data_IF_634040561646
#
_entry.id   IF_634040561646
#
_cell.length_a   1.000
_cell.length_b   1.000
_cell.length_c   1.000
_cell.angle_alpha   90.00
_cell.angle_beta   90.00
_cell.angle_gamma   90.00
#
_symmetry.space_group_name_H-M   'P 1'
#
loop_
_entity.id
_entity.type
_entity.pdbx_description
1 polymer ?
#
# COMPACT_ATOMS: atom_id res chain seq x y z
N UNK A 1 10.19 -5.51 22.48
CA UNK A 1 8.93 -5.79 21.41
C UNK A 1 9.29 -5.01 20.13
N UNK A 2 8.90 -5.35 19.00
CA UNK A 2 9.36 -4.70 17.91
C UNK A 2 8.34 -3.92 17.13
N UNK A 3 8.31 -2.99 16.41
CA UNK A 3 7.03 -2.25 15.92
C UNK A 3 7.24 -1.24 14.56
N UNK A 4 6.64 -1.75 13.78
CA UNK A 4 7.18 -1.37 11.68
C UNK A 4 5.63 -0.34 12.29
N UNK A 5 6.05 0.72 12.19
CA UNK A 5 5.20 1.86 11.87
C UNK A 5 5.46 2.69 11.06
N UNK A 6 4.57 3.69 10.11
CA UNK A 6 4.76 5.08 9.34
C UNK A 6 5.78 5.74 10.11
N UNK A 7 6.87 6.66 9.43
CA UNK A 7 7.69 7.74 9.86
C UNK A 7 6.81 8.73 10.47
N UNK A 8 5.33 9.41 10.46
CA UNK A 8 4.79 9.80 11.02
C UNK A 8 4.08 9.56 12.03
N UNK A 9 4.28 8.35 12.91
CA UNK A 9 3.35 7.89 13.85
C UNK A 9 4.65 7.90 14.97
N UNK A 10 6.13 7.99 14.42
CA UNK A 10 7.05 7.83 15.48
C UNK A 10 7.31 8.12 16.96
N UNK A 11 6.68 9.60 17.33
CA UNK A 11 6.28 9.91 18.33
C UNK A 11 5.55 9.20 18.78
N UNK A 12 4.33 8.51 18.74
CA UNK A 12 3.24 8.03 19.54
C UNK A 12 3.93 6.79 19.89
N UNK A 13 4.99 5.97 18.77
CA UNK A 13 5.64 4.40 19.61
C UNK A 13 6.93 4.90 21.00
N UNK A 14 7.64 5.60 20.96
CA UNK A 14 8.91 6.54 21.60
C UNK A 14 7.28 6.60 23.08
N UNK A 15 6.45 7.63 23.17
CA UNK A 15 5.07 7.80 24.03
C UNK A 15 4.74 6.11 24.85
N UNK A 16 4.91 5.21 23.71
CA UNK A 16 3.85 4.19 24.65
C UNK A 16 4.94 3.19 25.45
N UNK A 17 6.05 3.73 25.59
CA UNK A 17 7.22 3.65 26.48
C UNK A 17 7.15 3.55 28.17
N UNK A 18 6.03 5.30 28.15
CA UNK A 18 5.98 6.00 29.43
C UNK A 18 4.31 4.56 30.24
N UNK A 19 3.98 3.42 29.64
CA UNK A 19 2.97 3.13 29.69
C UNK A 19 3.67 1.48 30.64
N UNK A 20 4.78 1.28 29.99
CA UNK A 20 5.28 -0.06 31.00
C UNK A 20 6.68 0.33 32.24
N UNK A 21 6.47 -0.54 32.99
CA UNK A 21 7.16 0.01 34.04
C UNK A 21 8.60 -0.48 33.67
N UNK A 22 9.72 -0.33 34.40
CA UNK A 22 11.41 -0.32 33.92
C UNK A 22 11.97 0.84 33.28
N UNK A 23 13.28 0.45 33.00
CA UNK A 23 13.79 1.39 32.07
C UNK A 23 14.20 0.62 30.37
N UNK A 24 13.18 0.84 29.73
CA UNK A 24 12.95 -0.10 28.75
C UNK A 24 14.21 0.58 27.32
N UNK A 25 15.10 0.22 26.73
CA UNK A 25 15.63 0.78 25.77
C UNK A 25 15.05 0.93 24.44
N UNK A 26 14.73 2.14 23.72
CA UNK A 26 14.45 2.00 22.69
C UNK A 26 15.65 2.29 21.48
N UNK A 27 15.55 1.29 20.49
CA UNK A 27 16.78 0.99 19.43
C UNK A 27 15.72 2.02 18.32
N UNK A 28 16.24 2.41 17.36
CA UNK A 28 16.08 2.83 16.02
C UNK A 28 16.00 1.95 14.89
N UNK A 29 16.06 0.97 14.29
CA UNK A 29 16.73 0.13 13.54
C UNK A 29 16.91 0.81 11.88
N UNK A 30 17.76 0.79 11.35
CA UNK A 30 18.07 1.32 10.32
C UNK A 30 17.67 -0.06 9.29
N UNK A 31 17.03 -0.93 9.54
CA UNK A 31 16.48 -1.58 8.73
C UNK A 31 15.00 -1.38 8.24
N UNK A 32 14.32 -1.89 7.16
CA UNK A 32 13.48 -1.19 6.16
C UNK A 32 12.01 -2.53 6.96
N UNK A 33 11.44 -1.55 8.04
CA UNK A 33 10.67 -2.44 8.73
C UNK A 33 10.83 -3.66 9.85
N UNK A 34 10.70 -4.94 9.25
CA UNK A 34 10.73 -6.19 9.80
C UNK A 34 11.99 -6.83 8.58
N UNK A 35 12.20 -6.48 7.83
CA UNK A 35 13.24 -6.80 6.69
C UNK A 35 14.66 -7.19 6.79
N UNK A 36 15.67 -7.66 6.36
CA UNK A 36 16.84 -8.43 6.78
C UNK A 36 17.39 -7.03 6.01
N UNK A 37 17.31 -6.38 5.09
CA UNK A 37 17.69 -5.08 4.43
C UNK A 37 17.54 -3.77 4.77
N UNK A 38 18.68 -2.85 4.94
CA UNK A 38 18.45 -1.81 5.17
C UNK A 38 17.51 -0.67 4.29
N UNK A 39 17.20 0.85 4.65
CA UNK A 39 16.20 1.17 4.08
C UNK A 39 16.55 1.25 2.87
N UNK A 40 17.79 2.26 2.29
CA UNK A 40 18.15 2.22 1.37
C UNK A 40 18.26 1.03 0.19
N UNK A 41 19.32 0.46 0.67
CA UNK A 41 19.04 -1.10 0.15
C UNK A 41 17.55 -1.79 -0.50
N UNK A 42 16.73 -1.37 0.37
CA UNK A 42 15.40 -1.94 -0.01
C UNK A 42 14.36 -0.69 -0.94
N UNK A 43 14.71 0.70 -0.86
CA UNK A 43 14.46 1.39 -1.82
C UNK A 43 15.00 1.21 -2.99
N UNK A 44 16.22 0.69 -4.06
CA UNK A 44 17.35 0.14 -4.93
C UNK A 44 16.47 -0.95 -4.77
N UNK A 45 15.96 -2.00 -4.48
CA UNK A 45 15.58 -3.27 -4.27
C UNK A 45 13.76 -2.94 -5.29
N UNK A 46 13.32 -1.96 -4.96
CA UNK A 46 11.99 -1.67 -4.70
C UNK A 46 11.95 -0.49 -6.57
N UNK A 47 13.11 -0.12 -6.77
CA UNK A 47 13.12 0.54 -7.59
C UNK A 47 13.68 -0.70 -9.00
N UNK A 48 14.05 -1.13 -8.36
CA UNK A 48 14.40 -2.77 -9.86
C UNK A 48 13.26 -3.54 -9.63
N UNK A 49 12.07 -3.14 -9.38
CA UNK A 49 11.04 -4.23 -8.96
C UNK A 49 11.36 -5.66 -8.39
N UNK A 50 12.27 -5.85 -7.62
CA UNK A 50 12.79 -7.40 -7.10
C UNK A 50 12.25 -7.82 -6.15
N UNK A 51 11.32 -6.83 -5.55
CA UNK A 51 10.66 -7.82 -3.81
C UNK A 51 9.32 -7.92 -4.25
N UNK A 52 9.15 -9.05 -3.75
CA UNK A 52 7.23 -9.65 -4.12
C UNK A 52 6.72 -9.38 -2.60
N UNK A 53 5.43 -8.21 -2.74
CA UNK A 53 4.98 -8.11 -1.16
C UNK A 53 4.50 -9.83 -0.89
N UNK A 54 4.27 -9.92 0.25
CA UNK A 54 4.00 -11.17 0.81
C UNK A 54 3.66 -10.99 2.25
N UNK A 55 1.72 -10.80 1.97
CA UNK A 55 0.77 -9.96 2.89
C UNK A 55 1.82 -9.07 4.11
N UNK A 56 2.26 -9.24 5.10
CA UNK A 56 2.86 -8.78 6.11
C UNK A 56 4.29 -8.69 6.04
N UNK A 57 5.19 -10.21 5.00
CA UNK A 57 6.28 -10.04 4.57
C UNK A 57 6.45 -9.76 3.46
N UNK A 58 7.83 -9.72 3.20
CA UNK A 58 8.17 -9.38 1.84
C UNK A 58 9.03 -10.90 1.17
N UNK A 59 8.79 -11.42 0.44
CA UNK A 59 9.66 -12.12 -0.04
C UNK A 59 10.62 -11.89 -1.33
N UNK A 60 12.12 -11.86 -1.18
CA UNK A 60 13.24 -11.87 -1.76
C UNK A 60 12.98 -12.83 -2.56
N UNK A 61 13.09 -12.31 -4.31
CA UNK A 61 13.32 -13.56 -5.38
C UNK A 61 15.30 -13.01 -5.58
N UNK A 62 15.65 -14.25 -5.32
CA UNK A 62 17.19 -14.10 -5.89
C UNK A 62 17.51 -14.27 -7.21
N UNK A 63 18.39 -13.56 -7.26
CA UNK A 63 18.93 -13.15 -9.07
C UNK A 63 19.16 -14.91 -9.58
N UNK A 64 19.57 -15.51 -9.20
CA UNK A 64 20.08 -16.94 -9.15
C UNK A 64 18.46 -17.94 -10.07
N UNK A 65 17.53 -17.67 -9.87
CA UNK A 65 16.20 -18.39 -10.24
C UNK A 65 16.16 -18.50 -11.67
N UNK A 66 15.64 -20.14 -12.02
CA UNK A 66 15.72 -20.16 -13.35
C UNK A 66 14.43 -18.97 -14.37
N UNK A 67 14.14 -18.79 -15.14
CA UNK A 67 13.67 -17.11 -15.80
C UNK A 67 12.60 -17.64 -16.11
N UNK A 68 11.86 -18.92 -16.05
CA UNK A 68 10.42 -19.18 -16.38
C UNK A 68 9.99 -19.07 -15.13
N UNK A 69 10.55 -19.75 -13.66
CA UNK A 69 9.77 -19.72 -12.32
C UNK A 69 10.20 -17.82 -11.86
N UNK A 70 11.09 -16.97 -11.84
CA UNK A 70 11.26 -15.54 -12.45
C UNK A 70 9.60 -14.74 -12.86
N UNK A 71 9.16 -15.19 -14.21
CA UNK A 71 8.10 -15.07 -15.04
C UNK A 71 6.84 -15.13 -14.46
N UNK A 72 6.83 -16.40 -14.04
CA UNK A 72 5.68 -16.56 -13.36
C UNK A 72 5.37 -16.29 -11.68
N UNK A 73 6.17 -15.97 -10.91
CA UNK A 73 6.15 -15.17 -9.84
C UNK A 73 5.68 -13.41 -10.38
N UNK A 74 6.58 -12.89 -11.40
CA UNK A 74 6.38 -11.08 -11.44
C UNK A 74 4.86 -11.74 -12.53
N UNK A 75 4.10 -12.30 -13.15
CA UNK A 75 3.04 -12.40 -13.65
C UNK A 75 1.48 -12.65 -12.61
N UNK A 76 1.87 -12.98 -11.23
CA UNK A 76 0.94 -13.04 -10.81
C UNK A 76 0.51 -11.41 -9.91
N UNK A 77 1.64 -10.49 -9.65
CA UNK A 77 1.23 -9.25 -9.62
C UNK A 77 0.73 -8.27 -10.99
N UNK A 78 1.09 -8.41 -12.28
CA UNK A 78 0.46 -8.03 -13.20
C UNK A 78 -0.85 -8.46 -13.30
N UNK A 79 -1.53 -9.32 -13.21
CA UNK A 79 -3.21 -9.68 -13.05
C UNK A 79 -3.60 -9.04 -11.95
N UNK A 80 -3.38 -9.04 -10.57
CA UNK A 80 -3.57 -8.51 -9.63
C UNK A 80 -3.85 -6.75 -9.95
N UNK A 81 -2.47 -6.10 -10.11
CA UNK A 81 -2.90 -4.50 -10.65
C UNK A 81 -4.00 -4.48 -11.60
N UNK A 82 -3.86 -5.26 -13.01
CA UNK A 82 -4.93 -5.02 -13.64
C UNK A 82 -6.21 -5.20 -13.43
N UNK A 83 -6.57 -6.33 -12.73
CA UNK A 83 -7.98 -6.26 -11.62
C UNK A 83 -7.85 -5.48 -11.06
N UNK A 84 -7.38 -5.08 -10.24
CA UNK A 84 -7.70 -3.82 -9.16
C UNK A 84 -7.63 -2.25 -10.00
N UNK A 85 -6.77 -2.09 -10.76
CA UNK A 85 -7.58 -0.63 -12.19
C UNK A 85 -8.73 -0.93 -12.30
N UNK A 86 -9.22 -2.25 -13.02
CA UNK A 86 -10.54 -2.46 -14.08
C UNK A 86 -11.55 -1.98 -12.81
N UNK A 87 -11.68 -2.56 -11.90
CA UNK A 87 -12.36 -2.41 -10.57
C UNK A 87 -12.64 -1.17 -10.39
N UNK A 88 -11.43 -0.27 -10.24
CA UNK A 88 -11.52 1.59 -9.55
C UNK A 88 -11.89 2.21 -10.73
N UNK A 89 -11.85 1.72 -12.11
CA UNK A 89 -12.21 2.47 -13.36
C UNK A 89 -13.95 3.07 -13.13
N UNK A 90 -14.02 1.02 -13.24
CA UNK A 90 -15.60 1.21 -12.92
C UNK A 90 -16.46 1.79 -11.64
N UNK A 91 -16.10 1.82 -10.85
CA UNK A 91 -16.39 2.55 -9.48
C UNK A 91 -16.25 3.99 -9.78
N UNK A 92 -15.17 4.58 -10.63
CA UNK A 92 -15.13 6.25 -10.64
C UNK A 92 -16.37 6.35 -11.60
N UNK A 93 -16.61 5.40 -12.82
CA UNK A 93 -17.53 5.77 -14.00
C UNK A 93 -19.15 5.62 -13.06
N UNK A 94 -19.03 5.06 -12.16
CA UNK A 94 -20.81 4.65 -11.45
C UNK A 94 -20.73 5.86 -10.90
N UNK A 95 -19.63 6.33 -10.42
CA UNK A 95 -19.83 7.95 -9.39
C UNK A 95 -20.71 8.94 -10.05
N UNK A 96 -19.69 8.62 -11.33
CA UNK A 96 -19.88 10.09 -12.36
C UNK A 96 -20.89 9.94 -12.95
N UNK A 97 -21.39 8.72 -13.54
CA UNK A 97 -22.88 8.50 -13.78
C UNK A 97 -24.18 8.85 -12.73
N UNK A 98 -23.44 8.66 -11.61
CA UNK A 98 -24.56 8.77 -10.36
C UNK A 98 -24.87 10.29 -10.05
N UNK A 99 -23.50 11.29 -9.97
CA UNK A 99 -23.60 12.69 -9.95
C UNK A 99 -23.64 13.40 -11.43
N UNK A 100 -24.10 13.33 -12.61
CA UNK A 100 -25.17 13.35 -13.77
C UNK A 100 -26.05 13.33 -13.95
N UNK A 101 -26.70 11.92 -13.30
CA UNK A 101 -28.43 11.84 -13.18
C UNK A 101 -28.65 12.81 -12.18
N UNK A 102 -28.09 13.15 -11.01
CA UNK A 102 -28.65 13.76 -10.21
C UNK A 102 -28.54 15.37 -10.30
N UNK A 103 -27.46 15.40 -11.10
CA UNK A 103 -28.22 17.29 -11.91
C UNK A 103 -29.17 17.14 -12.71
N UNK A 104 -29.09 16.26 -13.68
CA UNK A 104 -30.55 15.86 -14.65
C UNK A 104 -31.74 16.35 -13.94
N UNK A 105 -32.02 15.56 -12.67
CA UNK A 105 -32.71 15.66 -11.93
C UNK A 105 -33.38 17.14 -11.32
N UNK A 106 -32.03 17.19 -11.02
CA UNK A 106 -32.24 18.87 -10.17
C UNK A 106 -32.89 20.10 -10.93
N UNK A 107 -31.83 19.70 -12.32
CA UNK A 107 -32.37 20.96 -14.02
C UNK A 107 -34.10 20.48 -14.00
N UNK A 108 -34.47 19.45 -13.70
CA UNK A 108 -36.12 19.63 -14.09
C UNK A 108 -37.21 19.62 -12.94
N UNK A 109 -37.09 20.07 -12.05
CA UNK A 109 -37.30 20.75 -11.20
C UNK A 109 -37.92 22.27 -10.76
N UNK A 110 -36.90 22.85 -11.60
CA UNK A 110 -37.31 24.37 -11.67
C UNK A 110 -37.44 24.98 -13.11
N UNK A 111 -38.93 25.10 -13.14
CA UNK A 111 -39.88 25.67 -13.85
C UNK A 111 -41.52 25.61 -13.63
N UNK A 112 -41.86 26.90 -13.69
CA UNK A 112 -42.34 27.46 -12.48
C UNK A 112 -44.29 27.05 -12.85
N UNK A 113 -45.33 26.58 -11.29
CA UNK A 113 -46.65 26.53 -11.49
C UNK A 113 -46.79 27.97 -10.98
N UNK A 114 -47.53 28.79 -12.02
CA UNK A 114 -47.79 30.13 -11.74
C UNK A 114 -49.19 29.96 -11.32
#
# INVERSE_FOLDING_TARGET
MSIGTKLQNKGRVIEAKFKFPGCQKIHISKKWGFTKFNADEFENMVAEKQPIPDACEVKYIPSCVPLAKWQALHSREAWHCALLTHAHQEILLSYQKKKKKEKKNASNQETPEV
#
